data_IF_340442880903
#
_entry.id   IF_340442880903
#
_cell.length_a   1.000
_cell.length_b   1.000
_cell.length_c   1.000
_cell.angle_alpha   90.00
_cell.angle_beta   90.00
_cell.angle_gamma   90.00
#
_symmetry.space_group_name_H-M   'P 1'
#
loop_
_entity.id
_entity.type
_entity.pdbx_description
1 polymer ?
#
# COMPACT_ATOMS: atom_id res chain seq x y z
N UNK A 1 -18.90 -73.40 -5.65
CA UNK A 1 -17.59 -72.53 -6.82
C UNK A 1 -18.21 -72.04 -7.66
N UNK A 2 -18.71 -70.51 -7.31
CA UNK A 2 -19.07 -70.22 -8.27
C UNK A 2 -18.21 -68.91 -8.89
N UNK A 3 -17.82 -68.82 -10.26
CA UNK A 3 -16.61 -67.80 -10.44
C UNK A 3 -17.49 -66.79 -10.80
N UNK A 4 -16.82 -65.25 -9.54
CA UNK A 4 -16.83 -64.10 -9.99
C UNK A 4 -16.61 -63.27 -11.06
N UNK A 5 -17.24 -62.81 -12.16
CA UNK A 5 -16.60 -62.55 -13.47
C UNK A 5 -16.28 -60.57 -12.68
N UNK A 6 -14.95 -60.30 -13.27
CA UNK A 6 -14.08 -58.75 -12.61
C UNK A 6 -14.70 -58.06 -14.28
N UNK A 7 -14.88 -56.90 -13.73
CA UNK A 7 -15.39 -55.69 -14.93
C UNK A 7 -14.30 -55.17 -15.22
N UNK A 8 -14.20 -54.85 -16.34
CA UNK A 8 -12.71 -53.94 -16.60
C UNK A 8 -12.97 -52.13 -16.06
N UNK A 9 -12.19 -51.81 -15.08
CA UNK A 9 -12.29 -50.47 -14.73
C UNK A 9 -11.43 -49.35 -16.16
N UNK A 10 -12.03 -48.74 -16.52
CA UNK A 10 -11.69 -47.71 -18.03
C UNK A 10 -10.95 -46.60 -17.01
N UNK A 11 -9.92 -46.63 -17.60
CA UNK A 11 -8.72 -45.67 -17.29
C UNK A 11 -9.28 -44.30 -17.56
N UNK A 12 -9.08 -42.83 -16.60
CA UNK A 12 -9.32 -41.94 -16.79
C UNK A 12 -8.64 -41.03 -17.78
N UNK A 13 -9.43 -40.85 -18.33
CA UNK A 13 -9.14 -39.69 -19.72
C UNK A 13 -8.65 -38.66 -19.02
N UNK A 14 -7.31 -38.28 -20.05
CA UNK A 14 -7.03 -36.78 -19.51
C UNK A 14 -8.34 -35.55 -19.42
N UNK A 15 -7.83 -34.56 -18.89
CA UNK A 15 -8.75 -33.39 -19.30
C UNK A 15 -8.54 -32.79 -20.66
N UNK A 16 -9.65 -32.64 -21.36
CA UNK A 16 -9.90 -31.94 -22.54
C UNK A 16 -9.14 -30.81 -22.62
N UNK A 17 -8.19 -30.68 -23.54
CA UNK A 17 -7.92 -29.28 -23.89
C UNK A 17 -9.05 -28.12 -24.26
N UNK A 18 -9.19 -27.00 -23.56
CA UNK A 18 -10.10 -26.09 -23.90
C UNK A 18 -9.61 -25.81 -25.68
N UNK A 19 -11.04 -25.60 -26.03
CA UNK A 19 -10.24 -25.30 -27.77
C UNK A 19 -10.13 -23.51 -27.62
N UNK A 20 -9.39 -23.76 -28.81
CA UNK A 20 -8.50 -21.99 -28.95
C UNK A 20 -9.43 -21.73 -29.14
N UNK A 21 -9.88 -20.00 -28.87
CA UNK A 21 -10.44 -19.19 -29.28
C UNK A 21 -10.68 -18.87 -30.67
N UNK A 22 -11.63 -18.37 -31.23
CA UNK A 22 -12.15 -17.95 -32.44
C UNK A 22 -11.27 -16.97 -32.91
N UNK A 23 -10.66 -16.62 -34.12
CA UNK A 23 -9.86 -15.85 -34.76
C UNK A 23 -10.78 -14.18 -33.95
N UNK A 24 -11.66 -14.38 -34.58
CA UNK A 24 -12.89 -12.74 -34.59
C UNK A 24 -13.21 -12.86 -33.11
N UNK A 25 -13.44 -13.73 -32.43
CA UNK A 25 -13.47 -13.47 -31.14
C UNK A 25 -11.93 -12.68 -30.22
N UNK A 26 -11.22 -13.64 -30.10
CA UNK A 26 -9.90 -12.92 -30.35
C UNK A 26 -9.33 -11.64 -30.27
N UNK A 27 -10.11 -10.85 -31.83
CA UNK A 27 -9.51 -9.53 -31.98
C UNK A 27 -10.67 -8.86 -31.52
N UNK A 28 -11.79 -9.17 -31.24
CA UNK A 28 -12.61 -8.37 -29.99
C UNK A 28 -11.98 -8.31 -28.73
N UNK A 29 -11.97 -9.44 -28.04
CA UNK A 29 -11.18 -9.36 -26.50
C UNK A 29 -10.03 -8.42 -26.38
N UNK A 30 -9.25 -8.41 -27.83
CA UNK A 30 -8.04 -7.90 -27.73
C UNK A 30 -8.37 -6.23 -27.55
N UNK A 31 -9.03 -5.77 -28.15
CA UNK A 31 -9.35 -4.47 -28.49
C UNK A 31 -10.22 -3.79 -26.83
N UNK A 32 -11.09 -4.72 -26.33
CA UNK A 32 -11.66 -4.63 -24.92
C UNK A 32 -10.10 -4.64 -23.90
N UNK A 33 -9.47 -5.45 -24.12
CA UNK A 33 -8.17 -5.46 -23.19
C UNK A 33 -7.54 -4.68 -23.18
N UNK A 34 -7.13 -4.15 -24.24
CA UNK A 34 -6.27 -2.84 -24.79
C UNK A 34 -6.62 -1.91 -24.03
N UNK A 35 -7.96 -1.13 -24.19
CA UNK A 35 -8.73 -0.10 -23.49
C UNK A 35 -8.37 -0.41 -22.12
N UNK A 36 -8.68 -1.43 -21.37
CA UNK A 36 -8.50 -1.70 -19.94
C UNK A 36 -7.35 -1.83 -19.53
N UNK A 37 -6.73 -2.29 -20.01
CA UNK A 37 -4.89 -2.47 -19.56
C UNK A 37 -4.65 -0.96 -19.91
N UNK A 38 -5.07 -0.02 -20.35
CA UNK A 38 -4.51 0.82 -20.70
C UNK A 38 -5.16 2.30 -19.16
N UNK A 39 -6.61 2.28 -19.19
CA UNK A 39 -6.96 2.80 -18.35
C UNK A 39 -6.30 2.66 -16.49
N UNK A 40 -6.72 0.84 -16.23
CA UNK A 40 -5.44 0.70 -15.02
C UNK A 40 -4.34 1.01 -14.86
N UNK A 41 -3.49 1.27 -16.02
CA UNK A 41 -2.21 1.50 -15.86
C UNK A 41 -1.92 2.92 -15.45
N UNK A 42 -3.10 3.67 -16.56
CA UNK A 42 -3.04 5.06 -16.04
C UNK A 42 -3.48 5.70 -14.70
N UNK A 43 -4.53 4.02 -14.00
CA UNK A 43 -5.05 4.12 -12.70
C UNK A 43 -4.23 4.37 -11.49
N UNK A 44 -2.94 3.10 -12.12
CA UNK A 44 -1.52 3.19 -11.40
C UNK A 44 -0.81 4.15 -11.47
N UNK A 45 -0.25 4.89 -12.61
CA UNK A 45 0.52 6.00 -12.36
C UNK A 45 0.17 6.73 -11.24
N UNK A 46 -1.59 7.28 -11.25
CA UNK A 46 -1.98 8.56 -10.68
C UNK A 46 -2.18 8.20 -9.37
N UNK A 47 -2.28 6.68 -9.16
CA UNK A 47 -2.15 6.45 -7.10
C UNK A 47 -0.82 6.28 -7.11
N UNK A 48 0.19 6.41 -7.83
CA UNK A 48 1.10 6.29 -7.50
C UNK A 48 2.08 7.46 -6.99
N UNK A 49 1.62 8.85 -8.18
CA UNK A 49 1.95 10.68 -7.55
C UNK A 49 0.90 10.72 -6.38
N UNK A 50 -0.15 10.42 -6.12
CA UNK A 50 -0.72 10.65 -5.11
C UNK A 50 -0.21 9.30 -3.47
N UNK A 51 0.20 8.83 -3.84
CA UNK A 51 1.39 8.16 -2.72
C UNK A 51 2.68 8.77 -2.09
N UNK A 52 3.47 9.32 -3.52
CA UNK A 52 4.57 10.40 -3.34
C UNK A 52 4.35 11.47 -2.96
N UNK A 53 3.66 11.75 -3.56
CA UNK A 53 3.09 13.51 -3.02
C UNK A 53 3.12 13.36 -1.05
N UNK A 54 1.54 12.61 -1.02
CA UNK A 54 1.41 12.15 0.25
C UNK A 54 2.36 11.88 1.52
N UNK A 55 3.60 11.14 0.67
CA UNK A 55 4.71 10.97 1.70
C UNK A 55 5.61 11.61 2.14
N UNK A 56 5.89 12.65 0.74
CA UNK A 56 6.68 13.86 0.98
C UNK A 56 5.86 14.93 1.90
N UNK A 57 4.45 14.97 1.96
CA UNK A 57 3.46 15.92 3.12
C UNK A 57 3.75 15.50 4.49
N UNK A 58 3.96 14.12 4.47
CA UNK A 58 3.54 13.59 6.07
C UNK A 58 5.32 13.50 6.21
N UNK A 59 6.30 13.29 5.49
CA UNK A 59 8.02 13.76 6.23
C UNK A 59 8.05 14.97 6.85
N UNK A 60 7.31 16.02 5.52
CA UNK A 60 7.00 17.19 6.09
C UNK A 60 6.52 17.67 7.49
N UNK A 61 5.36 17.21 8.10
CA UNK A 61 4.50 17.38 8.93
C UNK A 61 5.43 16.11 10.28
N UNK A 62 6.29 14.81 9.90
CA UNK A 62 6.78 14.38 11.00
C UNK A 62 8.04 14.90 11.32
N UNK A 63 8.69 16.20 10.42
CA UNK A 63 9.62 16.94 10.58
C UNK A 63 9.21 17.91 11.82
N UNK A 64 8.51 18.59 11.49
CA UNK A 64 7.43 19.49 12.05
C UNK A 64 7.00 18.84 13.38
N UNK A 65 6.40 18.01 13.72
CA UNK A 65 5.99 17.20 15.06
C UNK A 65 7.58 17.36 15.94
N UNK A 66 8.73 16.68 15.08
CA UNK A 66 9.87 16.23 15.89
C UNK A 66 10.48 17.41 16.47
N UNK A 67 10.57 18.69 15.75
CA UNK A 67 11.19 19.84 15.68
C UNK A 67 10.37 20.74 16.83
N UNK A 68 9.04 20.83 16.98
CA UNK A 68 8.00 21.09 17.82
C UNK A 68 8.03 20.53 19.52
N UNK A 69 8.09 18.88 19.53
CA UNK A 69 8.35 18.38 20.57
C UNK A 69 9.82 18.76 21.62
N UNK A 70 10.67 18.47 19.88
CA UNK A 70 12.20 18.90 21.22
C UNK A 70 12.25 20.24 21.11
N UNK A 71 11.74 21.37 20.80
CA UNK A 71 11.83 22.86 21.04
C UNK A 71 10.67 22.78 22.54
N UNK A 72 9.60 22.45 23.13
CA UNK A 72 8.90 21.98 24.16
C UNK A 72 9.70 21.80 25.09
N UNK A 73 10.34 20.38 25.00
CA UNK A 73 10.71 19.59 25.79
C UNK A 73 12.39 20.11 26.47
N UNK A 74 13.04 21.01 25.47
CA UNK A 74 14.21 21.99 25.83
C UNK A 74 13.87 23.35 26.20
N UNK A 75 12.80 23.67 26.14
CA UNK A 75 11.61 25.15 26.40
C UNK A 75 12.37 25.85 27.91
N UNK A 76 12.23 24.33 29.23
CA UNK A 76 12.91 25.01 30.23
C UNK A 76 14.33 25.86 29.99
N UNK A 77 15.29 24.92 29.14
CA UNK A 77 16.71 25.07 29.64
C UNK A 77 17.26 26.25 28.69
N UNK A 78 16.27 26.22 27.55
CA UNK A 78 16.07 27.76 26.29
C UNK A 78 16.48 29.04 26.93
N UNK A 79 18.07 29.59 26.48
CA UNK A 79 17.65 31.28 26.87
C UNK A 79 16.96 31.91 25.92
N UNK A 80 16.52 32.50 26.89
CA UNK A 80 15.33 33.50 26.18
C UNK A 80 16.31 35.34 25.55
N UNK A 81 17.39 35.14 26.01
CA UNK A 81 18.17 36.62 26.05
C UNK A 81 17.16 37.40 27.10
N UNK A 82 16.79 38.34 26.19
CA UNK A 82 16.20 39.86 27.21
C UNK A 82 14.42 39.11 27.38
N UNK A 83 13.84 38.38 26.87
CA UNK A 83 12.79 38.07 26.93
C UNK A 83 12.70 37.14 28.19
N UNK A 84 13.27 36.95 28.93
CA UNK A 84 13.34 35.78 30.37
C UNK A 84 13.03 36.57 31.05
N UNK A 85 13.04 37.59 31.80
CA UNK A 85 12.33 38.54 32.73
C UNK A 85 10.85 38.66 32.43
N UNK A 86 10.23 38.42 31.16
CA UNK A 86 8.64 38.67 30.63
C UNK A 86 8.07 37.43 31.61
N UNK A 87 7.10 37.77 32.55
CA UNK A 87 6.57 36.53 33.30
C UNK A 87 5.77 35.82 32.22
N UNK A 88 5.84 34.44 32.33
CA UNK A 88 4.54 33.70 31.81
C UNK A 88 5.00 33.17 30.25
N UNK A 89 6.18 33.67 30.09
CA UNK A 89 6.55 33.53 28.12
C UNK A 89 7.03 32.16 27.93
N UNK A 90 7.44 31.51 28.72
CA UNK A 90 8.22 30.19 28.57
C UNK A 90 6.73 29.62 28.91
N UNK A 91 5.81 29.41 29.78
CA UNK A 91 4.31 28.57 29.53
C UNK A 91 3.46 29.04 27.94
N UNK A 92 3.99 30.39 27.94
CA UNK A 92 2.64 30.37 26.09
C UNK A 92 3.52 29.60 25.27
N UNK A 93 5.10 29.87 25.76
CA UNK A 93 5.60 29.26 24.43
C UNK A 93 5.36 27.98 24.48
N UNK A 94 5.49 27.32 25.58
CA UNK A 94 5.54 25.62 25.79
C UNK A 94 3.82 25.28 25.16
N UNK A 95 2.74 26.37 25.52
CA UNK A 95 1.87 26.08 25.16
C UNK A 95 1.11 25.90 23.89
N UNK A 96 1.92 26.78 22.62
CA UNK A 96 2.28 27.35 21.69
C UNK A 96 2.56 25.98 20.70
N UNK A 97 3.55 25.31 21.44
CA UNK A 97 4.30 24.22 21.00
C UNK A 97 3.89 22.95 21.05
N UNK A 98 2.90 22.80 22.29
CA UNK A 98 1.74 21.79 22.26
C UNK A 98 0.81 21.65 21.05
N UNK A 99 0.52 22.84 21.26
CA UNK A 99 -0.71 23.10 20.05
C UNK A 99 -0.44 22.51 18.68
N UNK A 100 1.04 22.86 17.85
CA UNK A 100 1.87 22.81 17.06
C UNK A 100 1.99 21.37 16.81
N UNK A 101 2.29 20.63 17.77
CA UNK A 101 2.51 19.57 17.83
C UNK A 101 1.23 18.42 17.71
N UNK A 102 0.10 18.86 18.36
CA UNK A 102 -1.11 18.29 18.11
C UNK A 102 -1.55 18.14 16.74
N UNK A 103 -1.93 19.58 16.09
CA UNK A 103 -1.83 19.93 14.55
C UNK A 103 -0.86 18.98 14.01
N UNK A 104 0.10 18.91 13.79
CA UNK A 104 1.25 18.58 13.22
C UNK A 104 0.97 17.00 13.26
N UNK A 105 0.49 16.70 14.19
CA UNK A 105 0.37 14.72 14.71
C UNK A 105 -0.98 15.00 13.60
N UNK A 106 -2.11 15.41 13.94
CA UNK A 106 -3.42 15.24 12.89
C UNK A 106 -3.33 15.85 11.52
N UNK A 107 -2.25 16.67 11.07
CA UNK A 107 -1.98 16.36 9.78
C UNK A 107 -0.94 15.43 9.05
N UNK A 108 0.07 14.59 9.71
CA UNK A 108 1.06 13.23 9.49
C UNK A 108 -0.51 12.13 9.22
N UNK A 109 -1.34 11.88 10.13
CA UNK A 109 -2.04 10.49 10.64
C UNK A 109 -3.19 11.40 8.83
N UNK A 110 -3.62 12.36 8.72
CA UNK A 110 -4.16 12.33 7.50
C UNK A 110 -3.46 12.18 6.10
N UNK A 111 -2.02 12.55 6.29
CA UNK A 111 -0.85 11.82 5.19
C UNK A 111 -0.78 10.59 5.05
N UNK A 112 -0.57 9.57 6.58
CA UNK A 112 -0.79 8.15 6.04
C UNK A 112 -1.87 7.96 5.65
N UNK A 113 -2.85 8.22 6.03
CA UNK A 113 -4.44 7.74 5.45
C UNK A 113 -4.55 8.07 4.31
N UNK A 114 -4.34 9.23 3.73
CA UNK A 114 -4.05 9.47 2.10
C UNK A 114 -3.20 8.35 1.55
N UNK A 115 -1.70 7.95 2.01
CA UNK A 115 -1.44 7.18 1.39
C UNK A 115 -1.82 5.36 1.45
N UNK A 116 -2.53 5.07 2.42
CA UNK A 116 -3.25 3.89 2.54
C UNK A 116 -4.47 3.94 1.41
N UNK A 117 -5.11 5.12 1.32
CA UNK A 117 -6.01 4.96 -0.06
C UNK A 117 -5.15 5.05 -1.10
N UNK A 118 -4.02 5.58 -1.83
CA UNK A 118 -3.38 5.63 -2.74
C UNK A 118 -3.32 4.03 -3.23
N UNK A 119 -2.45 3.31 -2.23
CA UNK A 119 -2.33 1.83 -1.98
C UNK A 119 -3.45 0.85 -2.55
N UNK A 120 -4.70 1.31 -1.92
CA UNK A 120 -5.77 0.26 -2.25
C UNK A 120 -6.08 0.76 -3.86
N UNK A 121 -6.06 2.07 -4.10
CA UNK A 121 -5.80 2.37 -5.62
C UNK A 121 -5.09 1.49 -6.40
N UNK A 122 -3.82 1.11 -6.34
CA UNK A 122 -2.68 0.45 -6.99
C UNK A 122 -3.12 -1.19 -7.08
N UNK A 123 -3.41 -1.53 -5.54
CA UNK A 123 -3.84 -3.11 -5.53
C UNK A 123 -5.17 -2.77 -6.43
N UNK A 124 -6.35 -2.34 -6.18
CA UNK A 124 -7.70 -2.47 -6.95
C UNK A 124 -6.89 -2.66 -8.69
N UNK A 125 -6.47 -1.49 -9.29
CA UNK A 125 -5.26 -1.11 -10.31
C UNK A 125 -4.79 -2.70 -10.82
N UNK A 126 -4.26 -3.02 -10.24
CA UNK A 126 -2.95 -4.21 -10.49
C UNK A 126 -3.89 -5.55 -11.12
N UNK A 127 -4.87 -5.62 -10.34
CA UNK A 127 -5.80 -7.08 -9.77
C UNK A 127 -6.86 -6.83 -10.98
N UNK A 128 -7.33 -5.46 -11.54
CA UNK A 128 -8.20 -5.14 -12.56
C UNK A 128 -8.30 -5.32 -14.40
N UNK A 129 -6.91 -5.79 -14.65
CA UNK A 129 -5.85 -5.83 -15.82
C UNK A 129 -7.25 -6.70 -16.80
N UNK A 130 -7.58 -7.88 -16.41
CA UNK A 130 -8.59 -9.17 -17.11
C UNK A 130 -9.91 -8.13 -17.34
N UNK A 131 -10.10 -9.50 -19.06
CA UNK A 131 -11.32 -9.02 -19.47
C UNK A 131 -11.74 -10.09 -19.88
N UNK A 132 -13.05 -10.20 -19.30
CA UNK A 132 -14.17 -11.36 -19.51
C UNK A 132 -15.18 -11.35 -20.59
N UNK A 133 -15.08 -12.41 -21.02
CA UNK A 133 -16.62 -12.66 -21.98
C UNK A 133 -17.93 -12.24 -21.02
N UNK A 134 -18.73 -11.54 -21.54
CA UNK A 134 -19.83 -11.60 -21.41
C UNK A 134 -21.14 -12.71 -21.96
N UNK A 135 -21.69 -13.39 -20.78
CA UNK A 135 -22.62 -14.63 -21.23
C UNK A 135 -23.72 -13.57 -21.57
N UNK A 136 -24.49 -13.71 -22.40
CA UNK A 136 -25.44 -13.01 -22.97
C UNK A 136 -26.61 -13.83 -23.19
N UNK A 137 -28.00 -13.54 -22.44
CA UNK A 137 -28.96 -14.51 -22.48
C UNK A 137 -29.66 -14.74 -23.67
N UNK A 138 -29.55 -14.10 -25.11
CA UNK A 138 -30.23 -13.63 -26.47
C UNK A 138 -29.43 -13.42 -27.36
N UNK A 139 -27.91 -14.03 -27.34
CA UNK A 139 -27.01 -13.94 -27.88
C UNK A 139 -26.74 -13.87 -29.60
N UNK A 140 -25.91 -12.83 -30.35
CA UNK A 140 -25.12 -12.84 -31.47
C UNK A 140 -23.94 -12.07 -31.45
N UNK A 141 -23.65 -11.12 -30.46
CA UNK A 141 -22.75 -10.49 -30.20
C UNK A 141 -21.85 -10.72 -29.16
N UNK A 142 -20.45 -11.00 -29.60
CA UNK A 142 -19.41 -11.08 -28.34
C UNK A 142 -19.17 -9.86 -27.42
N UNK A 143 -19.77 -9.97 -26.38
CA UNK A 143 -18.95 -8.88 -25.57
C UNK A 143 -18.10 -8.91 -24.20
N UNK A 144 -16.88 -7.89 -24.15
CA UNK A 144 -16.56 -8.18 -22.99
C UNK A 144 -16.44 -7.16 -21.80
N UNK A 145 -16.28 -7.65 -20.62
CA UNK A 145 -16.50 -6.85 -19.32
C UNK A 145 -15.25 -6.90 -18.53
N UNK A 146 -14.91 -5.75 -17.66
CA UNK A 146 -14.20 -5.95 -16.50
C UNK A 146 -14.36 -7.10 -15.41
N UNK A 147 -15.45 -7.69 -15.19
CA UNK A 147 -16.25 -8.49 -14.40
C UNK A 147 -16.57 -9.75 -15.46
N UNK A 148 -16.14 -11.28 -13.77
CA UNK A 148 -16.17 -12.30 -14.16
C UNK A 148 -17.23 -12.96 -14.37
N UNK A 149 -18.42 -12.87 -15.32
CA UNK A 149 -19.49 -13.88 -15.50
C UNK A 149 -19.16 -15.45 -15.47
N UNK A 150 -18.44 -15.70 -16.15
CA UNK A 150 -18.05 -16.97 -16.43
C UNK A 150 -16.70 -17.36 -15.99
N UNK A 151 -16.68 -18.31 -14.91
CA UNK A 151 -15.75 -19.04 -13.89
C UNK A 151 -14.94 -19.96 -14.88
N UNK A 152 -15.42 -20.04 -15.69
CA UNK A 152 -14.39 -20.92 -17.19
C UNK A 152 -13.75 -19.55 -17.96
N UNK A 153 -13.47 -18.37 -18.07
CA UNK A 153 -12.85 -17.50 -18.56
C UNK A 153 -11.66 -17.01 -17.81
N UNK A 154 -10.71 -17.16 -17.65
CA UNK A 154 -9.65 -16.45 -17.30
C UNK A 154 -9.53 -14.95 -17.49
N UNK A 155 -10.01 -14.34 -18.63
CA UNK A 155 -9.68 -12.96 -18.95
C UNK A 155 -8.90 -12.39 -19.44
N UNK A 156 -7.47 -13.53 -19.46
CA UNK A 156 -6.60 -13.26 -20.38
C UNK A 156 -6.14 -13.84 -21.92
N UNK A 157 -7.34 -14.12 -22.40
CA UNK A 157 -7.68 -14.60 -23.87
C UNK A 157 -6.58 -15.41 -24.41
N UNK A 158 -6.40 -16.33 -23.34
CA UNK A 158 -5.67 -17.54 -23.38
C UNK A 158 -4.47 -17.33 -23.64
N UNK A 159 -3.76 -16.16 -22.84
CA UNK A 159 -2.39 -16.00 -22.88
C UNK A 159 -1.49 -15.13 -23.86
N UNK A 160 -2.87 -14.59 -25.37
CA UNK A 160 -1.95 -13.75 -26.29
C UNK A 160 -2.19 -12.58 -26.04
N UNK A 161 -1.09 -12.17 -26.61
CA UNK A 161 -0.34 -10.43 -26.52
C UNK A 161 -1.31 -9.70 -26.66
N UNK A 162 -1.43 -8.81 -25.66
CA UNK A 162 -3.17 -7.49 -25.49
C UNK A 162 -2.25 -6.64 -27.00
N UNK A 163 -1.11 -6.47 -26.37
CA UNK A 163 0.03 -5.23 -27.33
C UNK A 163 0.61 -6.08 -28.54
N UNK A 164 2.15 -5.63 -28.19
CA UNK A 164 2.70 -6.23 -29.54
C UNK A 164 3.66 -7.35 -29.14
N UNK A 165 3.97 -7.50 -27.63
CA UNK A 165 4.73 -8.60 -27.31
C UNK A 165 4.23 -8.92 -25.64
N UNK A 166 3.68 -7.91 -24.85
CA UNK A 166 2.74 -8.79 -23.36
C UNK A 166 1.53 -8.94 -23.78
N UNK A 167 1.55 -9.57 -22.96
CA UNK A 167 0.00 -10.42 -22.67
C UNK A 167 -0.48 -9.60 -20.97
N UNK A 168 -1.75 -10.25 -20.69
CA UNK A 168 -1.90 -9.42 -19.49
C UNK A 168 -1.36 -9.84 -18.54
N UNK A 169 -1.15 -11.06 -18.27
CA UNK A 169 -0.30 -11.46 -17.02
C UNK A 169 1.10 -10.89 -16.62
N UNK A 170 2.00 -10.61 -18.45
CA UNK A 170 3.28 -9.69 -17.77
C UNK A 170 2.63 -8.36 -17.65
N UNK A 171 1.61 -7.44 -17.89
CA UNK A 171 1.45 -6.47 -17.24
C UNK A 171 0.86 -6.50 -15.99
N UNK A 172 0.54 -7.75 -15.33
CA UNK A 172 0.35 -7.79 -14.19
C UNK A 172 1.53 -8.26 -13.28
N UNK A 173 2.13 -8.79 -14.08
CA UNK A 173 3.62 -9.26 -13.12
C UNK A 173 4.06 -8.23 -13.06
N UNK A 174 4.68 -6.72 -13.82
CA UNK A 174 4.91 -5.34 -13.60
C UNK A 174 4.21 -4.77 -12.76
N UNK A 175 2.87 -4.68 -12.66
CA UNK A 175 2.04 -3.71 -11.65
C UNK A 175 2.61 -4.48 -10.57
N UNK A 176 2.30 -6.09 -10.28
CA UNK A 176 2.34 -6.98 -8.85
C UNK A 176 3.64 -6.21 -8.99
N UNK A 177 4.62 -6.18 -8.91
CA UNK A 177 6.06 -5.88 -9.03
C UNK A 177 6.31 -4.12 -7.63
N UNK A 178 5.47 -3.43 -8.54
CA UNK A 178 5.38 -2.11 -8.20
C UNK A 178 4.41 -2.33 -6.85
N UNK A 179 3.03 -2.82 -6.55
CA UNK A 179 2.50 -2.83 -5.31
C UNK A 179 3.55 -3.45 -4.49
N UNK A 180 3.90 -4.30 -4.74
CA UNK A 180 5.49 -4.96 -3.71
C UNK A 180 5.87 -4.02 -3.06
N UNK A 181 6.35 -3.02 -4.12
CA UNK A 181 7.39 -1.73 -3.33
C UNK A 181 6.37 -1.01 -2.49
N UNK A 182 5.52 -0.65 -2.73
CA UNK A 182 4.54 0.33 -2.13
C UNK A 182 3.92 -0.62 -0.67
N UNK A 183 3.17 -1.56 -0.97
CA UNK A 183 3.27 -2.21 0.18
C UNK A 183 4.60 -2.67 1.55
N UNK A 184 5.46 -2.68 0.82
CA UNK A 184 6.51 -2.49 1.89
C UNK A 184 7.05 -1.44 2.64
N UNK A 185 7.00 -0.18 1.77
CA UNK A 185 7.05 1.14 1.91
C UNK A 185 5.91 1.29 3.18
N UNK A 186 4.54 1.31 2.52
CA UNK A 186 3.65 1.52 3.84
C UNK A 186 3.75 0.59 5.60
N UNK A 187 4.41 -0.75 4.81
CA UNK A 187 4.73 -1.30 6.58
C UNK A 187 5.36 -0.24 7.73
N UNK A 188 6.77 0.03 6.67
CA UNK A 188 7.95 1.15 8.05
C UNK A 188 7.43 2.00 7.82
N UNK A 189 6.13 3.16 7.19
CA UNK A 189 6.23 4.19 7.23
C UNK A 189 4.83 4.01 8.57
N UNK A 190 3.82 2.98 8.34
CA UNK A 190 2.88 2.98 9.25
C UNK A 190 3.42 2.20 10.75
N UNK A 191 4.96 2.10 11.18
CA UNK A 191 5.66 1.76 12.02
C UNK A 191 6.10 3.59 12.53
N UNK A 192 6.62 4.24 11.60
CA UNK A 192 7.17 5.50 12.09
C UNK A 192 6.11 6.45 12.53
N UNK A 193 4.84 6.34 11.67
CA UNK A 193 4.17 6.82 12.24
C UNK A 193 3.59 6.69 13.38
N UNK A 194 3.17 5.48 13.80
CA UNK A 194 2.85 4.39 15.44
C UNK A 194 3.82 5.62 16.41
N UNK A 195 5.32 5.25 16.23
CA UNK A 195 6.41 5.75 17.26
C UNK A 195 6.19 7.49 17.15
N UNK A 196 6.00 7.95 15.94
CA UNK A 196 5.89 9.56 16.13
C UNK A 196 4.98 10.52 17.03
N UNK A 197 3.89 9.60 16.42
CA UNK A 197 2.70 9.62 17.23
C UNK A 197 2.23 9.84 18.56
N UNK A 198 3.25 8.04 19.27
CA UNK A 198 3.36 7.70 20.62
C UNK A 198 4.38 8.75 21.12
N UNK A 199 5.15 9.59 20.70
CA UNK A 199 6.15 10.84 21.16
C UNK A 199 5.71 11.89 22.22
N UNK A 200 3.86 12.28 21.76
CA UNK A 200 2.95 13.16 22.44
C UNK A 200 2.14 12.71 23.58
N UNK A 201 1.75 11.37 23.54
CA UNK A 201 0.98 10.57 24.19
C UNK A 201 1.44 10.60 25.63
N UNK A 202 2.86 10.95 26.10
CA UNK A 202 3.66 10.11 27.61
C UNK A 202 3.79 11.30 28.82
N UNK A 203 3.33 12.49 28.01
CA UNK A 203 3.76 14.00 29.07
C UNK A 203 1.98 14.08 29.93
N UNK A 204 1.96 13.50 31.49
CA UNK A 204 1.28 13.85 31.84
C UNK A 204 0.00 12.81 32.85
N UNK A 205 -0.07 11.30 32.27
CA UNK A 205 -0.85 10.60 33.23
C UNK A 205 0.26 9.33 32.76
N UNK A 206 -0.18 9.10 34.53
CA UNK A 206 0.70 7.54 34.86
C UNK A 206 -0.72 6.42 34.38
N UNK A 207 0.01 5.55 33.23
CA UNK A 207 -0.31 4.35 32.82
C UNK A 207 -1.90 4.54 31.79
N UNK A 208 -1.05 4.92 30.59
CA UNK A 208 -2.38 4.01 29.89
C UNK A 208 -1.63 3.85 28.07
N UNK A 209 -1.14 2.91 27.88
CA UNK A 209 -1.66 2.34 26.61
C UNK A 209 -0.59 3.10 25.31
N UNK A 210 0.89 2.15 25.24
CA UNK A 210 1.35 2.44 24.08
C UNK A 210 0.58 2.01 22.90
N UNK A 211 0.57 3.06 21.94
CA UNK A 211 0.06 2.00 20.52
C UNK A 211 0.81 1.07 20.40
N UNK A 212 -0.25 0.17 20.08
CA UNK A 212 0.01 -1.74 19.32
C UNK A 212 0.46 -1.52 17.56
N UNK A 213 0.95 -2.16 17.00
CA UNK A 213 1.05 -2.92 15.74
C UNK A 213 -0.71 -2.74 15.49
N UNK A 214 -1.14 -3.71 16.41
CA UNK A 214 -2.84 -3.90 15.64
C UNK A 214 -3.73 -2.88 16.29
N UNK A 215 -3.33 -1.79 16.58
CA UNK A 215 -4.62 -0.45 16.58
C UNK A 215 -4.48 0.37 15.69
N UNK A 216 -5.84 0.33 15.33
CA UNK A 216 -6.38 1.27 14.31
C UNK A 216 -6.08 2.68 14.68
N UNK A 217 -4.89 3.14 13.77
CA UNK A 217 -4.46 4.57 13.52
C UNK A 217 -6.04 5.72 13.28
N UNK A 218 -6.87 5.07 12.53
CA UNK A 218 -7.99 5.70 12.16
C UNK A 218 -8.98 5.12 11.63
N UNK A 219 -10.65 5.25 11.97
CA UNK A 219 -11.42 4.81 11.79
C UNK A 219 -11.71 3.84 10.40
N UNK A 220 -11.70 2.54 10.30
CA UNK A 220 -11.57 1.75 8.71
C UNK A 220 -10.14 0.86 8.65
N UNK A 221 -9.35 2.13 9.07
CA UNK A 221 -7.60 1.54 8.79
C UNK A 221 -7.48 -0.17 8.23
N UNK A 222 -7.85 -1.05 9.57
CA UNK A 222 -8.20 -2.46 9.44
C UNK A 222 -8.85 -2.93 8.08
N UNK A 223 -9.46 -2.77 7.32
CA UNK A 223 -10.76 -3.36 6.62
C UNK A 223 -9.53 -2.67 5.45
N UNK A 224 -9.11 -1.73 5.25
CA UNK A 224 -8.41 -0.83 4.16
C UNK A 224 -7.07 -1.79 4.28
N UNK A 225 -6.26 -1.98 5.14
CA UNK A 225 -5.07 -2.63 5.45
C UNK A 225 -5.46 -4.19 4.93
N UNK A 226 -6.32 -4.76 5.53
CA UNK A 226 -6.66 -6.23 5.08
C UNK A 226 -6.90 -6.10 2.99
N UNK A 227 -7.94 -5.06 3.03
CA UNK A 227 -7.78 -4.84 1.46
C UNK A 227 -6.75 -5.21 0.18
N UNK A 228 -5.41 -4.74 0.87
CA UNK A 228 -4.06 -4.57 0.10
C UNK A 228 -3.18 -5.80 0.70
N UNK A 229 -4.02 -6.54 1.28
CA UNK A 229 -3.01 -8.20 1.62
C UNK A 229 -1.76 -8.26 2.86
N UNK A 230 -2.41 -6.74 3.52
CA UNK A 230 -1.57 -6.55 4.76
C UNK A 230 -2.02 -6.76 6.22
N UNK A 231 -3.33 -7.59 6.30
CA UNK A 231 -3.78 -8.05 7.19
C UNK A 231 -4.47 -9.50 7.16
N UNK A 232 -4.23 -10.63 7.56
CA UNK A 232 -5.62 -12.00 7.28
C UNK A 232 -6.86 -12.40 8.28
N UNK A 233 -7.95 -12.34 8.06
CA UNK A 233 -8.45 -11.89 8.85
C UNK A 233 -8.47 -13.00 10.64
N UNK A 234 -7.77 -13.24 10.74
CA UNK A 234 -7.66 -14.61 11.82
C UNK A 234 -6.18 -14.61 12.11
N UNK A 235 -5.11 -13.71 11.70
CA UNK A 235 -3.81 -13.73 12.64
C UNK A 235 -3.62 -11.95 12.70
N UNK A 236 -3.33 -11.56 13.93
CA UNK A 236 -2.67 -10.37 14.24
C UNK A 236 -1.15 -10.16 13.06
N UNK A 237 -1.58 -9.67 12.62
CA UNK A 237 -0.27 -10.05 11.37
C UNK A 237 1.00 -9.98 12.03
N UNK A 238 1.98 -10.50 12.37
CA UNK A 238 2.94 -11.16 13.10
C UNK A 238 3.61 -9.70 11.87
N UNK A 239 4.35 -8.75 13.38
CA UNK A 239 5.48 -7.89 12.30
C UNK A 239 6.74 -9.03 11.63
N UNK A 240 7.11 -9.14 10.95
CA UNK A 240 8.32 -9.57 10.31
C UNK A 240 8.88 -10.28 11.46
N UNK A 241 9.25 -11.39 11.58
CA UNK A 241 9.85 -11.68 12.87
C UNK A 241 11.46 -11.37 13.50
N UNK A 242 12.25 -10.86 12.38
CA UNK A 242 13.04 -9.87 12.91
C UNK A 242 13.00 -8.53 13.71
N UNK A 243 11.70 -7.85 13.26
CA UNK A 243 11.09 -6.64 13.81
C UNK A 243 10.31 -6.85 15.34
N UNK A 244 9.67 -8.29 15.42
CA UNK A 244 8.83 -8.46 16.80
C UNK A 244 10.09 -8.95 17.72
N UNK A 245 11.23 -9.22 17.69
CA UNK A 245 12.06 -9.23 18.86
C UNK A 245 12.28 -7.92 19.22
N UNK A 246 13.16 -7.07 18.47
CA UNK A 246 13.42 -6.08 19.02
C UNK A 246 12.07 -5.12 19.73
N UNK A 247 10.78 -5.14 19.35
CA UNK A 247 9.64 -4.26 19.95
C UNK A 247 9.46 -5.34 21.78
N UNK A 248 9.37 -6.56 21.77
CA UNK A 248 9.24 -7.38 22.39
C UNK A 248 10.33 -7.49 23.23
N UNK A 249 11.57 -7.22 23.09
CA UNK A 249 12.20 -7.81 24.01
C UNK A 249 13.37 -7.21 25.56
N UNK A 250 13.48 -5.97 24.93
CA UNK A 250 14.07 -5.17 25.75
C UNK A 250 14.10 -3.40 26.13
N UNK A 251 13.32 -3.21 27.56
CA UNK A 251 13.31 -2.10 28.22
C UNK A 251 12.56 -0.54 27.20
N UNK A 252 11.51 -1.17 27.03
CA UNK A 252 10.74 0.27 27.30
C UNK A 252 10.46 1.09 28.58
N UNK A 253 11.16 1.38 29.17
CA UNK A 253 11.40 2.03 30.27
C UNK A 253 11.21 3.42 30.26
N UNK A 254 9.92 4.19 29.96
CA UNK A 254 9.83 5.64 30.35
C UNK A 254 10.86 6.58 29.65
N UNK A 255 11.54 6.41 29.05
CA UNK A 255 12.55 6.95 28.08
C UNK A 255 11.84 7.65 26.88
N UNK A 256 11.54 8.89 26.56
CA UNK A 256 11.72 9.87 25.58
C UNK A 256 12.45 9.27 24.76
N UNK A 257 12.15 8.90 23.13
CA UNK A 257 13.35 8.55 21.85
C UNK A 257 14.25 10.25 21.93
N UNK A 258 15.72 9.48 21.87
CA UNK A 258 16.82 10.19 21.74
C UNK A 258 16.43 11.08 20.62
N UNK A 259 17.13 11.94 20.69
CA UNK A 259 17.41 13.34 19.18
C UNK A 259 17.64 11.84 18.47
N UNK A 260 18.91 11.50 18.03
CA UNK A 260 19.51 10.12 17.03
C UNK A 260 18.42 9.65 16.93
N UNK A 261 17.59 8.98 17.66
CA UNK A 261 16.59 7.88 17.34
C UNK A 261 14.95 8.80 16.37
N UNK A 262 14.88 9.97 16.71
CA UNK A 262 14.24 10.86 16.41
C UNK A 262 14.63 11.19 14.75
N UNK A 263 16.21 11.28 14.55
CA UNK A 263 16.94 11.51 13.28
C UNK A 263 16.72 10.46 12.48
N UNK A 264 17.11 9.26 13.02
CA UNK A 264 16.58 7.77 12.32
C UNK A 264 15.56 7.91 11.68
N UNK A 265 14.24 7.84 12.49
CA UNK A 265 13.43 8.03 11.89
C UNK A 265 12.80 8.90 10.50
N UNK A 266 13.42 9.93 10.67
CA UNK A 266 12.88 11.40 9.41
C UNK A 266 13.86 11.12 8.46
N UNK A 267 15.08 10.22 8.55
CA UNK A 267 16.00 9.87 7.53
C UNK A 267 15.47 8.39 6.91
N UNK A 268 14.81 7.40 7.64
CA UNK A 268 13.97 6.50 7.13
C UNK A 268 13.08 6.67 6.44
N UNK A 269 12.23 7.58 6.85
CA UNK A 269 11.07 8.20 6.28
C UNK A 269 11.34 8.73 4.92
N UNK A 270 12.35 9.36 5.47
CA UNK A 270 13.27 10.30 3.29
C UNK A 270 13.22 9.25 2.59
N UNK A 271 14.33 8.40 3.08
CA UNK A 271 15.12 7.18 2.03
C UNK A 271 14.31 6.53 1.08
N UNK A 272 13.15 6.34 1.53
CA UNK A 272 12.01 5.68 0.79
C UNK A 272 13.02 4.37 0.67
N UNK A 273 12.85 3.57 1.59
CA UNK A 273 14.13 2.69 1.40
C UNK A 273 13.53 1.30 0.66
N UNK A 274 12.19 1.11 0.47
CA UNK A 274 11.65 0.09 0.10
C UNK A 274 10.97 0.62 -0.97
N UNK A 275 11.19 1.43 -2.37
CA UNK A 275 10.71 1.82 -3.05
C UNK A 275 12.31 2.00 -4.02
N UNK A 276 12.51 1.32 -5.31
CA UNK A 276 13.45 1.42 -6.00
C UNK A 276 13.11 2.18 -7.29
N UNK A 277 13.38 3.77 -6.81
CA UNK A 277 12.91 4.68 -7.93
C UNK A 277 13.29 4.38 -9.88
N UNK A 278 14.33 3.67 -9.54
CA UNK A 278 14.51 4.03 -11.36
C UNK A 278 14.00 2.63 -11.52
N UNK A 279 13.40 1.48 -10.65
CA UNK A 279 13.34 0.59 -11.18
C UNK A 279 11.65 0.93 -11.50
N UNK A 280 10.86 1.96 -10.90
CA UNK A 280 9.83 2.23 -11.14
C UNK A 280 9.59 2.97 -13.02
N UNK A 281 10.44 4.25 -12.81
CA UNK A 281 10.86 4.90 -14.20
C UNK A 281 11.02 3.50 -15.35
N UNK A 282 11.38 2.48 -14.75
CA UNK A 282 11.69 1.15 -15.94
C UNK A 282 10.42 0.77 -16.13
N UNK A 283 9.96 0.17 -15.32
CA UNK A 283 8.60 -0.30 -15.24
C UNK A 283 7.45 0.11 -16.39
N UNK A 284 7.33 1.86 -15.94
CA UNK A 284 6.69 3.08 -16.47
C UNK A 284 6.97 2.81 -17.85
N UNK A 285 8.07 3.11 -18.42
CA UNK A 285 9.21 3.04 -19.71
C UNK A 285 8.53 1.80 -20.88
N UNK A 286 8.60 0.74 -19.88
CA UNK A 286 8.56 -0.48 -20.70
C UNK A 286 7.47 -0.60 -20.90
N UNK A 287 5.96 -0.03 -20.05
CA UNK A 287 4.60 -0.28 -20.29
C UNK A 287 4.29 1.21 -21.14
N UNK A 288 4.93 1.94 -21.17
CA UNK A 288 4.64 3.31 -22.36
C UNK A 288 5.26 2.66 -23.47
N UNK A 289 6.13 2.38 -23.85
CA UNK A 289 6.59 2.23 -25.07
C UNK A 289 6.06 0.59 -25.81
N UNK A 290 5.13 -0.20 -24.89
CA UNK A 290 4.46 -1.18 -25.55
C UNK A 290 3.30 -0.80 -25.99
N UNK A 291 2.64 0.25 -24.84
CA UNK A 291 1.14 0.94 -25.30
C UNK A 291 1.39 1.66 -26.66
N UNK A 292 2.67 2.26 -26.73
CA UNK A 292 2.93 3.63 -27.18
C UNK A 292 1.92 4.68 -27.15
N UNK A 293 1.85 5.03 -25.52
CA UNK A 293 1.40 5.76 -25.03
C UNK A 293 1.81 6.59 -23.59
N UNK A 294 1.74 7.59 -23.74
CA UNK A 294 2.77 8.29 -22.34
C UNK A 294 1.15 8.72 -21.30
N UNK A 295 1.71 7.83 -19.89
CA UNK A 295 0.67 7.61 -18.85
C UNK A 295 1.16 8.98 -17.78
N UNK A 296 0.29 9.90 -18.57
CA UNK A 296 0.16 11.21 -17.98
C UNK A 296 0.64 10.86 -16.30
#
# INVERSE_FOLDING_TARGET
METSAATPTRSPHPPAASPSPSPSSLRLWRSAALRNVRNQWSHLHAAKEQWLDAAADGRSRAAELVNAHISRRDMPATDLGVLKDMPGIRDKASSKLARKEEQCRDMLLSCYKTMVHALCRLVKASRSMRCFSKVSPNGSVAQFSERQDDLNDSGDGGGAPVFKWFSILEFESLAQELVEMFVSDLKLKRLLVLELISITFKEGTEHQTSLDWGDELYDGETNELQSIGLQSGDETCPLPENWCADISGNQRLGNHPSHEVLQVYLTAWLANVNINKSRIDEIFELVEEEMKVKLS
#
